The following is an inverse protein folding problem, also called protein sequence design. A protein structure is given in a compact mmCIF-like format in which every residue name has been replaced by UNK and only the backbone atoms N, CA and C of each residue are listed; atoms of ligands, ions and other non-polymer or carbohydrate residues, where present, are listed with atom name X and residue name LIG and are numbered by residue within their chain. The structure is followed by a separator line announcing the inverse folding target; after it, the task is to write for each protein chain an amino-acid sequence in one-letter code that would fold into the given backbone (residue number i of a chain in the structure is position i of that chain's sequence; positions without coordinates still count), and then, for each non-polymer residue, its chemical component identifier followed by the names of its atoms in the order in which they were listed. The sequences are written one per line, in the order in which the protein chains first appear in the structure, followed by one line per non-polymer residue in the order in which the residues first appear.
data_IF_234978649196
#
_entry.id   IF_234978649196
#
_cell.length_a   1.000
_cell.length_b   1.000
_cell.length_c   1.000
_cell.angle_alpha   90.00
_cell.angle_beta   90.00
_cell.angle_gamma   90.00
#
_symmetry.space_group_name_H-M   'P 1'
#
loop_
_entity.id
_entity.type
_entity.pdbx_description
1 polymer ?
#
# COMPACT_ATOMS: atom_id res chain seq x y z
N UNK A 1 1.30 39.35 -0.70
CA UNK A 1 2.62 40.42 -1.38
C UNK A 1 3.82 39.77 -1.47
N UNK A 2 4.04 39.59 0.28
CA UNK A 2 5.18 39.29 0.79
C UNK A 2 5.09 37.88 0.51
N UNK A 3 4.11 36.77 0.10
CA UNK A 3 4.71 35.17 -0.17
C UNK A 3 4.57 35.09 -1.40
N UNK A 4 4.72 36.23 -2.69
CA UNK A 4 5.19 35.77 -3.81
C UNK A 4 6.49 36.59 -3.82
N UNK A 5 7.08 37.51 -2.87
CA UNK A 5 8.59 37.36 -3.35
C UNK A 5 9.37 36.63 -2.63
N UNK A 6 8.79 35.42 -1.63
CA UNK A 6 10.01 34.34 -1.32
C UNK A 6 9.36 33.42 -2.31
N UNK A 7 8.49 33.18 -3.33
CA UNK A 7 8.73 32.58 -4.41
C UNK A 7 9.42 32.83 -5.64
N UNK A 8 9.38 34.17 -5.99
CA UNK A 8 10.43 34.18 -6.65
C UNK A 8 11.94 34.39 -6.22
N UNK A 9 11.86 34.53 -4.87
CA UNK A 9 13.26 34.30 -4.31
C UNK A 9 13.97 32.56 -4.59
N UNK A 10 13.00 32.16 -3.92
CA UNK A 10 13.02 30.54 -4.01
C UNK A 10 13.87 30.29 -5.32
N UNK A 11 13.35 30.67 -6.08
CA UNK A 11 12.84 30.40 -7.79
C UNK A 11 14.30 30.56 -7.84
N UNK A 12 14.84 31.68 -7.91
CA UNK A 12 16.05 32.54 -8.20
C UNK A 12 17.35 31.64 -7.65
N UNK A 13 17.29 31.26 -6.39
CA UNK A 13 18.00 30.11 -5.74
C UNK A 13 18.08 29.28 -6.10
N UNK A 14 17.42 28.26 -6.93
CA UNK A 14 17.22 26.75 -7.56
C UNK A 14 17.72 27.52 -8.95
N UNK A 15 18.00 28.45 -9.70
CA UNK A 15 18.14 28.66 -10.85
C UNK A 15 19.72 28.62 -10.56
N UNK A 16 20.25 29.50 -9.48
CA UNK A 16 21.85 29.42 -9.35
C UNK A 16 22.23 28.11 -9.04
N UNK A 17 21.34 27.41 -8.38
CA UNK A 17 21.98 25.89 -8.62
C UNK A 17 22.13 25.00 -9.59
N UNK A 18 21.25 25.28 -10.52
CA UNK A 18 21.45 24.66 -11.69
C UNK A 18 22.59 25.17 -12.38
N UNK A 19 22.81 26.34 -12.35
CA UNK A 19 23.87 26.79 -12.52
C UNK A 19 25.27 26.26 -12.31
N UNK A 20 25.34 25.59 -11.31
CA UNK A 20 26.38 24.94 -10.69
C UNK A 20 27.03 25.60 -9.57
N UNK A 21 26.02 26.90 -8.98
CA UNK A 21 26.59 27.82 -8.23
C UNK A 21 26.67 27.59 -7.12
N UNK A 22 26.73 26.59 -6.68
CA UNK A 22 26.10 25.96 -5.29
C UNK A 22 26.51 26.56 -3.99
N UNK A 23 27.59 27.43 -3.87
CA UNK A 23 27.42 28.36 -2.80
C UNK A 23 26.91 29.16 -2.89
N UNK A 24 26.62 30.20 -3.90
CA UNK A 24 25.66 31.26 -4.13
C UNK A 24 24.04 30.95 -3.79
N UNK A 25 24.02 29.94 -4.09
CA UNK A 25 22.85 29.10 -3.89
C UNK A 25 22.15 28.95 -2.36
N UNK A 26 22.96 28.10 -1.72
CA UNK A 26 23.08 28.03 -0.53
C UNK A 26 22.77 29.18 0.35
N UNK A 27 23.89 30.29 0.51
CA UNK A 27 23.71 31.97 0.84
C UNK A 27 22.50 31.97 0.92
N UNK A 28 21.95 32.14 -0.72
CA UNK A 28 20.74 32.67 -0.61
C UNK A 28 19.29 31.23 -0.10
N UNK A 29 19.79 30.46 0.12
CA UNK A 29 18.83 29.68 0.93
C UNK A 29 18.91 30.18 2.34
N UNK A 30 19.64 29.90 2.87
CA UNK A 30 20.39 30.71 4.34
C UNK A 30 19.27 32.03 4.88
N UNK A 31 19.22 32.77 3.86
CA UNK A 31 18.97 33.77 3.76
C UNK A 31 16.94 33.97 3.22
N UNK A 32 16.78 32.81 3.12
CA UNK A 32 15.44 32.74 2.72
C UNK A 32 15.06 31.83 3.99
N UNK A 33 15.74 31.11 4.40
CA UNK A 33 15.39 30.26 5.69
C UNK A 33 15.25 31.44 7.16
N UNK A 34 15.76 32.19 7.06
CA UNK A 34 15.81 33.72 8.31
C UNK A 34 14.48 34.01 7.85
N UNK A 35 14.03 34.63 7.17
CA UNK A 35 12.91 35.15 6.31
C UNK A 35 11.56 34.71 6.40
N UNK A 36 11.53 33.35 6.36
CA UNK A 36 10.26 32.22 6.14
C UNK A 36 10.95 30.92 6.72
N UNK A 37 10.83 30.86 8.18
CA UNK A 37 10.95 29.88 8.82
C UNK A 37 10.11 29.08 8.86
N UNK A 38 9.07 29.25 8.60
CA UNK A 38 8.09 28.28 8.21
C UNK A 38 7.64 27.49 7.14
N UNK A 39 8.83 27.99 5.86
CA UNK A 39 8.81 27.19 4.64
C UNK A 39 9.16 25.68 4.47
N UNK A 40 9.05 24.51 4.72
CA UNK A 40 9.77 23.82 4.44
C UNK A 40 10.50 23.28 3.05
N UNK A 41 10.02 23.52 2.27
CA UNK A 41 10.87 23.48 0.72
C UNK A 41 12.05 24.76 1.01
N UNK A 42 12.26 25.64 1.66
CA UNK A 42 13.89 26.72 1.44
C UNK A 42 14.40 25.62 2.59
N UNK A 43 13.93 25.18 3.82
CA UNK A 43 15.04 24.04 4.07
C UNK A 43 15.30 22.87 3.72
N UNK A 44 14.24 21.94 2.72
CA UNK A 44 15.15 20.79 1.70
C UNK A 44 15.83 21.52 0.60
N UNK A 45 15.70 22.43 -0.26
CA UNK A 45 16.69 23.31 -0.85
C UNK A 45 17.48 23.46 -0.42
N UNK A 46 17.88 24.24 1.02
CA UNK A 46 19.10 24.44 1.71
C UNK A 46 19.71 22.88 1.95
N UNK A 47 19.29 21.82 2.08
CA UNK A 47 19.94 20.35 2.14
C UNK A 47 21.05 20.27 1.31
N UNK A 48 19.91 20.14 0.23
CA UNK A 48 20.32 19.97 -1.53
C UNK A 48 21.82 20.87 -1.17
N UNK A 49 22.14 22.10 -1.04
CA UNK A 49 23.13 22.71 -1.50
C UNK A 49 23.95 22.59 -0.72
N UNK A 50 23.66 22.48 0.59
CA UNK A 50 24.50 21.64 1.89
C UNK A 50 25.33 20.10 1.39
N UNK A 51 24.53 19.40 0.88
CA UNK A 51 25.00 18.06 0.31
C UNK A 51 26.04 18.47 -0.42
N UNK A 52 25.67 19.37 -1.75
CA UNK A 52 26.56 19.73 -3.13
C UNK A 52 28.20 20.35 -2.91
N UNK A 53 27.70 21.04 -1.63
CA UNK A 53 29.16 21.61 -0.93
C UNK A 53 29.94 21.14 -0.09
N UNK A 54 29.23 19.75 0.18
CA UNK A 54 30.40 19.16 0.65
C UNK A 54 30.32 18.79 2.39
N UNK A 55 29.03 19.48 3.20
CA UNK A 55 28.81 19.78 4.22
C UNK A 55 27.54 19.18 4.51
N UNK A 56 27.93 17.82 5.15
CA UNK A 56 26.42 17.03 5.02
C UNK A 56 26.02 16.47 6.30
N UNK A 57 26.64 17.51 7.51
CA UNK A 57 25.99 17.90 8.69
C UNK A 57 25.06 18.78 8.59
N UNK A 58 25.51 20.12 7.88
CA UNK A 58 24.59 21.08 7.73
C UNK A 58 23.30 20.53 7.04
N UNK A 59 23.48 19.46 5.79
CA UNK A 59 21.90 19.29 4.91
C UNK A 59 21.53 18.14 6.04
N UNK A 60 22.52 17.43 7.00
CA UNK A 60 21.00 16.96 7.97
C UNK A 60 20.10 17.72 8.87
N UNK A 61 20.58 18.54 9.25
CA UNK A 61 20.26 19.65 10.16
C UNK A 61 19.42 20.70 9.05
N UNK A 62 19.16 20.71 7.89
CA UNK A 62 18.40 21.67 7.07
C UNK A 62 17.28 20.72 6.71
N UNK A 63 17.43 19.21 6.62
CA UNK A 63 16.39 18.06 6.18
C UNK A 63 15.62 17.68 7.31
N UNK A 64 16.04 18.19 8.69
CA UNK A 64 15.29 17.40 10.22
C UNK A 64 14.92 18.34 10.58
N UNK A 65 15.25 20.05 10.03
CA UNK A 65 13.86 20.90 9.97
C UNK A 65 12.57 20.95 9.39
N UNK A 66 13.28 20.58 8.19
CA UNK A 66 12.41 20.50 6.97
C UNK A 66 11.50 19.35 7.36
N UNK A 67 11.52 17.97 7.73
CA UNK A 67 10.84 16.96 8.41
C UNK A 67 9.97 17.74 9.54
N UNK A 68 10.29 18.29 10.33
CA UNK A 68 9.71 19.02 11.51
C UNK A 68 8.43 19.70 11.43
N UNK A 69 8.99 20.79 10.03
CA UNK A 69 7.66 21.46 9.46
C UNK A 69 6.93 20.60 8.60
N UNK A 70 7.71 19.82 7.73
CA UNK A 70 6.54 18.68 7.18
C UNK A 70 7.04 17.60 7.47
N UNK A 71 6.43 16.53 8.32
CA UNK A 71 6.71 14.90 8.57
C UNK A 71 6.58 14.17 7.22
N UNK A 72 5.49 14.81 6.15
CA UNK A 72 5.13 13.58 5.21
C UNK A 72 6.31 14.78 3.88
N UNK A 73 7.47 14.87 4.35
CA UNK A 73 8.30 16.05 2.91
C UNK A 73 9.18 14.42 2.18
N UNK A 74 8.77 13.34 1.35
CA UNK A 74 9.27 12.59 0.89
C UNK A 74 10.65 12.78 0.58
N UNK A 75 11.33 13.64 0.21
CA UNK A 75 12.45 14.40 -0.53
C UNK A 75 13.50 14.70 0.33
N UNK A 76 13.31 15.37 1.49
CA UNK A 76 13.63 15.98 2.50
C UNK A 76 14.55 14.31 3.26
N UNK A 77 12.97 13.12 3.78
CA UNK A 77 13.36 12.07 3.99
C UNK A 77 14.23 10.96 3.40
N UNK A 78 14.23 10.94 2.07
CA UNK A 78 14.88 10.18 1.05
C UNK A 78 16.21 10.43 1.36
N UNK A 79 16.79 11.94 1.38
CA UNK A 79 18.17 12.27 1.60
C UNK A 79 18.67 12.14 2.77
N UNK A 80 18.09 12.60 3.49
CA UNK A 80 18.46 12.32 4.84
C UNK A 80 18.88 11.09 5.28
N UNK A 81 18.01 9.98 5.14
CA UNK A 81 18.12 8.80 5.06
C UNK A 81 19.37 7.67 3.99
N UNK A 82 19.62 8.71 3.14
CA UNK A 82 21.16 8.10 2.59
C UNK A 82 21.72 9.13 3.17
N UNK A 83 22.14 10.05 3.74
CA UNK A 83 23.06 10.20 4.48
C UNK A 83 23.21 9.10 5.77
N UNK A 84 22.68 8.64 6.28
CA UNK A 84 22.48 8.18 7.49
C UNK A 84 22.75 6.54 7.31
N UNK A 85 22.64 5.70 6.19
CA UNK A 85 22.51 4.40 6.17
C UNK A 85 24.16 3.63 6.77
N UNK A 86 24.54 2.68 7.20
CA UNK A 86 25.34 1.98 7.54
C UNK A 86 25.07 0.92 6.65
N UNK A 87 26.27 0.02 5.75
CA UNK A 87 26.11 -0.83 4.96
C UNK A 87 25.33 -2.12 5.52
N UNK A 88 24.20 -2.31 4.96
CA UNK A 88 23.31 -3.16 5.67
C UNK A 88 23.44 -4.65 5.48
N UNK A 89 22.53 -5.53 5.88
CA UNK A 89 23.15 -6.99 6.62
C UNK A 89 22.72 -7.95 5.25
N UNK A 90 23.29 -8.68 4.69
CA UNK A 90 23.09 -10.22 3.85
C UNK A 90 21.41 -10.61 4.20
N UNK A 91 20.65 -10.84 3.39
CA UNK A 91 19.33 -11.32 3.55
C UNK A 91 19.11 -12.75 3.18
N UNK A 92 20.37 -13.51 2.88
CA UNK A 92 20.38 -14.38 2.63
C UNK A 92 21.06 -15.92 3.01
N UNK A 93 21.41 -15.58 4.29
CA UNK A 93 21.87 -16.67 5.05
C UNK A 93 21.04 -17.02 6.47
N UNK A 94 19.93 -16.30 6.44
CA UNK A 94 19.50 -16.45 8.43
C UNK A 94 18.24 -17.20 8.43
N UNK A 95 18.33 -18.46 8.07
CA UNK A 95 17.03 -19.27 8.19
C UNK A 95 16.82 -19.51 9.88
N UNK A 96 16.66 -18.84 10.73
CA UNK A 96 16.26 -18.73 11.65
C UNK A 96 15.08 -18.36 12.11
N UNK A 97 14.15 -17.61 10.56
CA UNK A 97 13.11 -17.41 11.01
C UNK A 97 11.80 -18.16 11.49
N UNK A 98 11.60 -19.38 11.42
CA UNK A 98 10.49 -20.17 11.94
C UNK A 98 9.99 -20.31 13.38
N UNK A 99 11.48 -19.82 14.36
CA UNK A 99 11.12 -20.63 15.53
C UNK A 99 10.47 -18.90 16.35
N UNK A 100 10.75 -18.03 15.85
CA UNK A 100 10.47 -16.50 16.58
C UNK A 100 9.10 -16.11 16.13
N UNK A 101 8.09 -16.75 15.32
CA UNK A 101 6.84 -16.42 15.46
C UNK A 101 5.84 -15.48 16.66
N UNK A 102 6.39 -16.18 17.48
CA UNK A 102 5.94 -15.14 19.08
C UNK A 102 6.93 -14.94 20.13
N UNK A 103 8.24 -15.07 19.61
CA UNK A 103 9.12 -14.31 20.67
C UNK A 103 9.47 -13.31 20.66
N UNK A 104 9.73 -12.59 21.37
CA UNK A 104 10.24 -11.15 21.97
C UNK A 104 9.65 -9.65 21.47
N UNK A 105 9.01 -8.92 21.95
CA UNK A 105 8.71 -7.59 21.83
C UNK A 105 10.09 -6.33 21.39
N UNK A 106 9.65 -6.77 20.06
CA UNK A 106 11.17 -5.81 19.21
C UNK A 106 10.18 -4.53 19.96
N UNK A 107 11.03 -3.64 20.32
CA UNK A 107 11.11 -1.96 20.39
C UNK A 107 9.72 -1.56 20.21
N UNK A 108 8.66 -1.28 20.49
CA UNK A 108 7.30 -0.79 20.28
C UNK A 108 8.12 0.44 19.16
N UNK A 109 7.75 0.72 17.83
CA UNK A 109 7.52 2.38 17.50
C UNK A 109 7.19 3.20 18.21
N UNK A 110 7.79 4.59 18.23
CA UNK A 110 7.25 5.78 18.93
C UNK A 110 5.64 6.00 18.40
N UNK A 111 5.40 5.49 17.39
CA UNK A 111 4.94 6.05 16.42
C UNK A 111 3.25 5.16 16.95
N UNK A 112 2.15 5.59 16.88
CA UNK A 112 1.07 5.32 17.32
C UNK A 112 -0.02 3.86 16.29
N UNK A 113 -0.16 2.77 16.94
CA UNK A 113 -1.11 1.90 15.90
C UNK A 113 -2.58 2.52 15.37
N UNK A 114 -2.02 1.95 13.73
CA UNK A 114 -3.97 2.66 13.26
C UNK A 114 -4.74 1.58 13.83
N UNK A 115 -5.81 1.92 13.77
CA UNK A 115 -6.99 1.71 14.35
C UNK A 115 -7.38 0.39 13.54
N UNK A 116 -8.17 -0.62 13.94
CA UNK A 116 -8.64 -1.35 13.31
C UNK A 116 -9.62 -1.12 12.68
N UNK A 117 -10.92 -0.03 12.75
CA UNK A 117 -11.25 0.30 12.22
C UNK A 117 -10.74 1.36 11.07
N UNK A 118 -9.98 2.25 11.38
CA UNK A 118 -9.28 2.82 9.96
C UNK A 118 -9.31 1.73 9.20
N UNK A 119 -8.25 0.85 9.66
CA UNK A 119 -7.61 -0.54 8.77
C UNK A 119 -9.13 -1.29 8.03
N UNK A 120 -9.84 -1.43 8.41
CA UNK A 120 -11.24 -1.89 7.43
C UNK A 120 -11.62 -1.34 6.65
N UNK A 121 -12.01 0.34 7.16
CA UNK A 121 -12.81 0.95 6.29
C UNK A 121 -11.11 1.48 5.01
N UNK A 122 -10.24 1.63 5.35
CA UNK A 122 -9.12 1.53 4.00
C UNK A 122 -9.30 0.73 3.15
N UNK A 123 -9.35 -0.82 3.72
CA UNK A 123 -9.74 -1.84 2.93
C UNK A 123 -11.09 -1.71 1.97
N UNK A 124 -11.89 -0.82 2.93
CA UNK A 124 -13.21 -1.05 2.06
C UNK A 124 -13.30 0.46 0.88
N UNK A 125 -12.59 1.40 0.96
CA UNK A 125 -12.03 2.61 0.39
C UNK A 125 -11.52 1.88 -0.84
N UNK A 126 -10.18 0.99 -0.72
CA UNK A 126 -9.76 0.06 -1.46
C UNK A 126 -9.67 -0.58 -2.51
N UNK A 127 -11.34 -1.83 -2.23
CA UNK A 127 -12.07 -2.70 -2.75
C UNK A 127 -13.11 -1.63 -3.80
N UNK A 128 -13.43 -0.56 -3.15
CA UNK A 128 -14.25 0.26 -3.79
C UNK A 128 -13.58 0.92 -5.71
N UNK A 129 -12.05 1.23 -5.25
CA UNK A 129 -11.28 1.82 -6.12
C UNK A 129 -10.86 0.54 -7.29
N UNK A 130 -10.48 -0.38 -6.47
CA UNK A 130 -10.07 -1.61 -7.19
C UNK A 130 -11.21 -2.31 -8.04
N UNK A 131 -12.22 -2.30 -7.68
CA UNK A 131 -13.34 -2.97 -8.38
C UNK A 131 -13.77 -1.56 -9.61
N UNK A 132 -13.88 -0.39 -9.68
CA UNK A 132 -13.52 0.92 -10.42
C UNK A 132 -12.47 0.97 -11.42
N UNK A 133 -11.55 0.49 -11.20
CA UNK A 133 -10.28 0.44 -11.79
C UNK A 133 -10.13 -0.84 -12.78
N UNK A 134 -11.33 -2.08 -12.36
CA UNK A 134 -11.15 -3.52 -13.21
C UNK A 134 -12.27 -3.25 -14.29
N UNK A 135 -13.54 -2.20 -13.76
CA UNK A 135 -14.73 -2.12 -14.96
C UNK A 135 -14.13 -1.65 -16.32
N UNK A 136 -13.19 -1.02 -16.54
CA UNK A 136 -12.34 -0.52 -17.81
C UNK A 136 -12.01 -1.42 -18.97
N UNK A 137 -10.98 -2.19 -17.84
CA UNK A 137 -10.64 -3.86 -18.39
C UNK A 137 -11.94 -4.87 -18.44
N UNK A 138 -12.81 -4.90 -17.89
CA UNK A 138 -13.59 -6.20 -18.38
C UNK A 138 -14.70 -5.48 -19.08
N UNK A 139 -15.29 -4.07 -19.50
CA UNK A 139 -15.95 -3.66 -20.24
C UNK A 139 -14.94 -3.85 -22.07
N UNK A 140 -13.75 -3.28 -21.85
CA UNK A 140 -12.91 -3.47 -23.05
C UNK A 140 -12.76 -5.02 -23.32
N UNK A 141 -13.01 -6.16 -22.89
CA UNK A 141 -12.87 -7.40 -22.84
C UNK A 141 -14.05 -8.24 -23.26
N UNK A 142 -15.56 -7.60 -22.40
CA UNK A 142 -16.66 -7.86 -23.15
C UNK A 142 -17.21 -7.03 -24.68
N UNK A 143 -16.42 -6.27 -25.03
CA UNK A 143 -16.20 -5.39 -26.27
C UNK A 143 -16.13 -6.37 -27.33
N UNK A 144 -14.67 -7.37 -26.89
CA UNK A 144 -13.91 -7.90 -27.62
C UNK A 144 -14.43 -9.48 -27.84
N UNK A 145 -15.05 -9.70 -26.87
CA UNK A 145 -16.03 -11.08 -26.86
C UNK A 145 -17.08 -10.61 -28.10
N UNK A 146 -17.77 -9.54 -27.79
CA UNK A 146 -19.16 -9.33 -28.83
C UNK A 146 -18.52 -8.57 -29.63
N UNK A 147 -17.55 -8.58 -30.34
CA UNK A 147 -17.12 -7.94 -31.46
C UNK A 147 -16.63 -9.41 -32.01
N UNK A 148 -16.66 -10.17 -31.50
CA UNK A 148 -15.88 -11.75 -32.28
C UNK A 148 -17.05 -12.46 -32.72
N UNK A 149 -17.96 -12.45 -31.56
CA UNK A 149 -19.35 -13.12 -32.08
C UNK A 149 -20.28 -13.23 -33.32
N UNK A 150 -20.67 -14.59 -33.80
CA UNK A 150 -21.08 -14.84 -35.21
C UNK A 150 -22.31 -13.77 -34.95
N UNK A 151 -22.68 -12.87 -36.48
CA UNK A 151 -23.30 -11.89 -36.62
C UNK A 151 -24.44 -12.76 -36.69
N UNK A 152 -24.60 -13.51 -37.49
CA UNK A 152 -25.67 -14.39 -38.09
C UNK A 152 -26.87 -15.23 -36.74
N UNK A 153 -27.61 -14.54 -36.67
CA UNK A 153 -28.68 -14.55 -34.96
C UNK A 153 -28.32 -15.75 -34.05
N UNK A 154 -27.33 -16.30 -34.74
CA UNK A 154 -26.24 -17.71 -33.17
C UNK A 154 -25.49 -17.02 -32.33
N UNK A 155 -25.24 -15.40 -32.53
CA UNK A 155 -24.61 -14.78 -31.40
C UNK A 155 -25.22 -15.61 -29.93
N UNK A 156 -26.12 -15.94 -29.60
CA UNK A 156 -26.16 -16.07 -28.34
C UNK A 156 -26.15 -17.07 -27.65
N UNK A 157 -26.44 -18.34 -28.42
CA UNK A 157 -26.00 -19.47 -28.88
C UNK A 157 -24.02 -19.88 -28.61
N UNK A 158 -23.83 -19.00 -29.56
CA UNK A 158 -22.21 -19.23 -29.22
C UNK A 158 -21.39 -18.41 -28.03
N UNK A 159 -22.33 -17.60 -27.19
CA UNK A 159 -22.13 -17.14 -25.99
C UNK A 159 -22.34 -17.71 -25.17
N UNK A 160 -23.41 -18.81 -25.22
CA UNK A 160 -23.56 -19.77 -24.01
C UNK A 160 -22.65 -20.70 -23.91
N UNK A 161 -22.53 -21.71 -25.25
CA UNK A 161 -21.67 -22.39 -25.42
C UNK A 161 -19.90 -22.10 -24.74
N UNK A 162 -19.49 -20.77 -25.28
CA UNK A 162 -18.21 -20.10 -24.69
C UNK A 162 -18.58 -19.65 -23.01
N UNK A 163 -19.43 -19.55 -23.05
CA UNK A 163 -19.69 -18.54 -21.55
C UNK A 163 -18.55 -19.28 -20.25
N UNK A 164 -18.23 -20.62 -20.33
CA UNK A 164 -17.07 -20.90 -18.79
C UNK A 164 -15.80 -20.20 -19.40
N UNK A 165 -15.19 -20.07 -20.78
CA UNK A 165 -13.85 -19.44 -21.31
C UNK A 165 -14.37 -18.09 -21.13
N UNK A 166 -15.58 -17.19 -21.32
CA UNK A 166 -16.03 -15.77 -21.13
C UNK A 166 -15.72 -15.23 -19.79
N UNK A 167 -16.37 -16.26 -18.57
CA UNK A 167 -16.15 -16.33 -17.14
C UNK A 167 -14.85 -16.78 -16.58
N UNK A 168 -13.90 -17.82 -17.04
CA UNK A 168 -12.57 -17.29 -16.92
C UNK A 168 -11.75 -16.06 -17.28
N UNK A 169 -11.80 -15.93 -18.74
CA UNK A 169 -11.28 -14.70 -18.77
C UNK A 169 -11.42 -13.44 -17.82
N UNK A 170 -12.89 -13.01 -17.84
CA UNK A 170 -13.44 -12.11 -17.09
C UNK A 170 -12.94 -12.03 -15.50
N UNK A 171 -12.69 -13.39 -15.01
CA UNK A 171 -12.10 -13.16 -13.91
C UNK A 171 -10.66 -13.31 -13.73
N UNK A 172 -9.81 -13.90 -14.03
CA UNK A 172 -8.50 -13.70 -15.12
C UNK A 172 -7.88 -12.23 -14.67
N UNK A 173 -8.95 -11.10 -15.65
CA UNK A 173 -8.88 -9.79 -15.31
C UNK A 173 -8.58 -9.38 -14.01
N UNK A 174 -9.79 -9.83 -13.12
CA UNK A 174 -9.92 -9.22 -12.22
C UNK A 174 -8.48 -9.75 -10.97
N UNK A 175 -7.95 -10.99 -11.45
CA UNK A 175 -7.22 -11.45 -10.73
C UNK A 175 -5.54 -10.55 -11.12
N UNK A 176 -5.24 -10.28 -12.22
CA UNK A 176 -4.19 -9.21 -12.54
C UNK A 176 -4.11 -8.03 -12.18
N UNK A 177 -5.49 -7.52 -12.29
CA UNK A 177 -5.77 -6.04 -11.81
C UNK A 177 -4.93 -6.28 -10.15
N UNK A 178 -5.97 -6.87 -9.64
CA UNK A 178 -5.73 -7.07 -7.73
C UNK A 178 -3.96 -7.58 -8.03
N UNK A 179 -3.32 -8.32 -8.44
CA UNK A 179 -1.75 -8.98 -8.53
C UNK A 179 -1.36 -7.62 -8.35
N UNK A 180 -1.10 -6.73 -9.54
CA UNK A 180 -0.58 -5.61 -9.70
C UNK A 180 -0.84 -4.33 -8.64
N UNK A 181 -2.07 -4.30 -8.79
CA UNK A 181 -2.64 -3.12 -7.98
C UNK A 181 -1.94 -2.93 -6.55
N UNK A 182 -2.30 -4.00 -5.77
CA UNK A 182 -1.52 -3.93 -3.81
C UNK A 182 -0.40 -3.66 -3.96
N UNK A 183 0.68 -4.76 -4.64
CA UNK A 183 1.76 -3.96 -4.94
C UNK A 183 2.54 -3.50 -5.04
N UNK A 184 2.27 -2.90 -6.11
CA UNK A 184 2.89 -1.38 -6.42
C UNK A 184 2.27 -0.51 -5.39
N UNK A 185 1.66 0.06 -4.90
CA UNK A 185 1.01 0.63 -3.96
C UNK A 185 1.80 0.87 -2.84
N UNK A 186 2.12 -1.00 -1.93
CA UNK A 186 2.92 -0.85 -0.99
C UNK A 186 4.74 -0.39 -1.37
N UNK A 187 4.79 -1.04 -2.65
CA UNK A 187 6.40 -0.52 -3.07
C UNK A 187 6.45 1.14 -3.02
N UNK A 188 5.63 1.54 -3.98
CA UNK A 188 6.12 2.75 -4.07
C UNK A 188 5.60 3.77 -2.78
N UNK A 189 4.79 3.78 -2.24
CA UNK A 189 4.41 4.49 -1.14
C UNK A 189 3.90 4.04 0.08
N UNK A 190 4.10 3.03 0.18
CA UNK A 190 3.63 2.23 1.31
C UNK A 190 2.52 2.58 2.13
N UNK A 191 1.62 2.61 1.11
CA UNK A 191 -0.09 3.43 1.38
C UNK A 191 -0.52 3.10 -0.02
N UNK A 192 -1.79 2.43 0.72
CA UNK A 192 -2.67 2.53 -0.50
C UNK A 192 -3.64 3.34 -0.30
N UNK A 193 -4.18 3.82 -1.94
CA UNK A 193 -5.16 4.97 -2.05
C UNK A 193 -5.95 5.08 -0.85
N UNK A 194 -7.06 4.33 -0.38
CA UNK A 194 -7.53 4.04 1.09
C UNK A 194 -6.84 4.61 1.95
N UNK A 195 -5.63 3.49 2.41
CA UNK A 195 -4.70 4.32 3.28
C UNK A 195 -4.26 5.33 3.72
N UNK A 196 -4.13 5.86 2.17
CA UNK A 196 -3.66 7.55 2.17
C UNK A 196 -4.75 8.46 2.73
N UNK A 197 -5.79 8.27 2.24
CA UNK A 197 -6.73 8.85 2.38
C UNK A 197 -7.34 8.57 4.03
N UNK A 198 -7.26 8.15 4.95
CA UNK A 198 -6.96 7.60 6.39
C UNK A 198 -5.82 8.14 6.81
N UNK A 199 -4.71 8.86 6.58
CA UNK A 199 -3.25 9.00 7.16
C UNK A 199 -2.47 7.46 7.92
N UNK A 200 -3.42 6.57 6.98
CA UNK A 200 -1.90 5.60 7.42
C UNK A 200 -1.13 5.38 6.39
N UNK A 201 -0.18 4.68 7.28
CA UNK A 201 1.19 4.02 6.56
C UNK A 201 1.80 2.85 6.73
N UNK A 202 2.04 2.05 5.65
CA UNK A 202 3.03 0.42 6.29
C UNK A 202 4.13 1.09 6.39
N UNK A 203 5.11 0.45 7.14
CA UNK A 203 6.28 1.16 7.24
C UNK A 203 7.00 -0.50 7.86
N UNK A 204 8.61 -0.54 7.98
CA UNK A 204 9.40 -1.66 8.71
C UNK A 204 9.05 -1.49 10.08
N UNK A 205 8.88 -2.50 10.38
CA UNK A 205 9.38 -2.33 12.16
C UNK A 205 10.32 -1.97 12.71
N UNK A 206 11.54 -2.41 12.20
CA UNK A 206 12.31 -1.68 12.66
C UNK A 206 13.41 -0.36 12.79
N UNK A 207 13.21 0.01 10.68
CA UNK A 207 13.76 1.16 10.67
C UNK A 207 12.38 2.23 10.58
N UNK A 208 11.15 1.69 10.45
CA UNK A 208 10.65 2.60 10.04
C UNK A 208 10.59 3.08 8.84
N UNK A 209 11.02 3.47 8.22
CA UNK A 209 11.20 3.50 7.08
C UNK A 209 9.50 2.42 5.99
N UNK A 210 9.77 3.12 4.06
CA UNK A 210 8.93 2.36 3.83
C UNK A 210 9.28 1.39 3.76
N UNK A 211 8.61 -0.01 3.12
CA UNK A 211 8.74 -1.27 2.77
C UNK A 211 9.94 -1.95 1.78
N UNK A 212 10.53 -2.73 1.83
CA UNK A 212 11.72 -3.13 0.71
C UNK A 212 10.52 -3.65 -0.56
N UNK A 213 11.02 -4.17 -1.36
CA UNK A 213 9.99 -4.79 -2.54
C UNK A 213 9.98 -6.33 -1.77
N UNK A 214 10.91 -7.03 -1.58
CA UNK A 214 10.64 -8.25 -0.33
C UNK A 214 9.65 -8.32 0.67
N UNK A 215 9.66 -7.56 1.64
CA UNK A 215 8.73 -7.07 2.63
C UNK A 215 7.33 -6.73 1.57
N UNK A 216 7.40 -5.71 0.52
CA UNK A 216 6.01 -5.40 0.01
C UNK A 216 5.55 -7.01 -0.71
N UNK A 217 5.94 -7.92 -1.47
CA UNK A 217 5.43 -9.19 -1.68
C UNK A 217 5.10 -9.85 -0.88
N UNK A 218 6.08 -10.40 0.05
CA UNK A 218 6.11 -11.29 1.36
C UNK A 218 4.74 -10.71 2.22
N UNK A 219 4.74 -9.41 2.55
CA UNK A 219 3.51 -9.03 3.03
C UNK A 219 1.91 -9.15 1.89
N UNK A 220 2.15 -9.51 1.27
CA UNK A 220 1.33 -9.74 0.06
C UNK A 220 0.35 -11.13 -0.25
N UNK A 221 1.79 -11.72 -0.45
CA UNK A 221 1.45 -12.96 -0.30
C UNK A 221 0.71 -13.91 0.96
N UNK A 222 1.06 -13.20 1.88
CA UNK A 222 1.32 -13.07 3.72
C UNK A 222 -0.50 -12.85 3.80
N UNK A 223 -1.18 -11.79 3.29
CA UNK A 223 -1.92 -11.68 2.78
C UNK A 223 -3.20 -12.30 2.41
N UNK A 224 -2.61 -12.87 1.19
CA UNK A 224 -3.93 -13.78 0.41
C UNK A 224 -3.63 -14.97 1.73
N UNK A 225 -2.38 -15.49 1.86
CA UNK A 225 -2.45 -16.85 2.54
C UNK A 225 -3.75 -16.08 4.04
N UNK A 226 -3.52 -15.47 4.67
CA UNK A 226 -4.42 -15.24 5.72
C UNK A 226 -6.45 -15.16 5.08
N UNK A 227 -6.35 -14.32 4.07
CA UNK A 227 -7.59 -14.64 3.76
C UNK A 227 -7.91 -16.12 3.57
N UNK A 228 -7.03 -17.08 2.61
CA UNK A 228 -7.22 -18.21 2.34
C UNK A 228 -7.74 -19.21 3.49
N UNK A 229 -6.94 -18.86 4.81
CA UNK A 229 -7.36 -19.66 6.18
C UNK A 229 -8.49 -18.26 6.88
N UNK A 230 -9.75 -17.89 6.16
CA UNK A 230 -10.80 -17.52 6.45
C UNK A 230 -10.96 -16.41 6.93
N UNK A 231 -9.47 -15.54 6.97
CA UNK A 231 -9.24 -14.04 7.32
C UNK A 231 -8.48 -14.57 9.23
N UNK A 232 -8.53 -15.82 9.51
CA UNK A 232 -8.17 -16.17 10.85
C UNK A 232 -6.45 -15.30 11.11
N UNK A 233 -5.50 -15.14 10.27
CA UNK A 233 -4.48 -14.01 10.28
C UNK A 233 -4.56 -12.54 10.25
N UNK A 234 -5.85 -12.40 10.07
CA UNK A 234 -6.79 -10.74 10.94
C UNK A 234 -7.13 -10.84 12.26
N UNK A 235 -7.54 -11.58 12.71
CA UNK A 235 -8.26 -11.81 13.84
C UNK A 235 -6.85 -11.80 15.15
N UNK A 236 -5.87 -12.21 14.89
CA UNK A 236 -4.19 -11.97 15.96
C UNK A 236 -4.09 -10.51 16.01
N UNK A 237 -4.46 -9.54 15.41
CA UNK A 237 -4.83 -8.30 15.48
C UNK A 237 -5.43 -7.56 16.65
N UNK A 238 -6.34 -8.29 17.31
CA UNK A 238 -7.33 -7.95 18.04
C UNK A 238 -6.67 -8.62 19.63
N UNK A 239 -5.45 -9.45 19.45
CA UNK A 239 -5.17 -9.95 20.76
C UNK A 239 -3.47 -9.47 21.21
N UNK A 240 -2.94 -8.69 20.32
CA UNK A 240 -2.00 -7.60 20.73
C UNK A 240 -2.23 -5.95 20.69
N UNK A 241 -1.03 -5.25 21.51
CA UNK A 241 -0.78 -3.87 21.46
C UNK A 241 -0.49 -3.47 20.90
N UNK A 242 -0.02 -3.82 19.80
CA UNK A 242 0.79 -3.32 18.20
C UNK A 242 -0.11 -3.37 17.60
N UNK A 243 -1.25 -4.13 17.50
CA UNK A 243 -2.65 -4.34 16.24
C UNK A 243 -1.92 -4.96 15.98
N UNK A 244 -1.01 -5.59 15.11
CA UNK A 244 -0.30 -6.44 14.19
C UNK A 244 -0.95 -7.56 13.68
N UNK A 245 -1.29 -7.91 12.07
CA UNK A 245 -2.04 -8.78 11.88
C UNK A 245 -0.84 -10.09 11.50
N UNK A 246 -1.32 -11.31 11.34
CA UNK A 246 -0.21 -12.52 11.08
C UNK A 246 0.63 -11.71 9.60
N UNK A 247 -0.21 -11.56 8.27
CA UNK A 247 0.95 -11.00 7.96
C UNK A 247 1.65 -9.51 7.81
N UNK A 248 1.64 -8.94 9.34
CA UNK A 248 2.37 -8.15 9.81
C UNK A 248 3.62 -8.33 10.31
N UNK A 249 3.12 -9.40 10.65
CA UNK A 249 4.48 -10.00 11.15
C UNK A 249 5.56 -11.08 10.90
N UNK A 250 5.08 -12.08 9.36
CA UNK A 250 5.31 -12.56 8.54
C UNK A 250 6.52 -12.17 7.88
N UNK A 251 5.87 -10.62 7.39
CA UNK A 251 6.30 -9.69 6.15
C UNK A 251 7.72 -8.35 7.26
N UNK A 252 6.68 -8.25 8.48
CA UNK A 252 8.32 -7.77 9.73
C UNK A 252 7.67 -6.01 9.70
N UNK A 253 6.31 -6.15 9.12
CA UNK A 253 5.99 -4.44 8.75
C UNK A 253 4.89 -4.26 10.37
N UNK A 254 4.65 -2.84 9.98
CA UNK A 254 3.73 -2.13 10.84
C UNK A 254 3.03 -1.22 9.83
N UNK A 255 1.56 -1.17 10.65
CA UNK A 255 0.51 0.12 10.00
C UNK A 255 0.68 1.15 10.95
N UNK A 256 1.19 2.25 10.92
CA UNK A 256 1.41 3.35 11.89
C UNK A 256 0.24 4.67 11.39
N UNK A 257 -0.55 5.19 11.94
CA UNK A 257 -1.15 6.39 11.85
C UNK A 257 -0.51 7.24 12.38
N UNK A 258 -1.13 8.84 11.24
CA UNK A 258 -0.48 9.91 12.35
C UNK A 258 -1.72 10.62 12.73
N UNK A 259 -2.86 10.19 13.12
CA UNK A 259 -3.79 10.38 14.17
C UNK A 259 -4.30 9.29 14.72
N UNK A 260 -4.50 9.21 16.10
CA UNK A 260 -5.98 8.53 16.42
C UNK A 260 -6.39 8.53 18.15
N UNK A 261 -7.11 9.59 18.78
CA UNK A 261 -7.35 9.76 20.18
C UNK A 261 -8.69 8.61 20.05
N UNK A 262 -9.03 8.14 21.00
CA UNK A 262 -10.12 6.96 20.98
C UNK A 262 -11.29 6.51 19.78
N UNK A 263 -11.22 5.50 19.37
CA UNK A 263 -12.69 5.42 18.44
C UNK A 263 -13.94 6.15 19.00
N UNK A 264 -13.89 6.29 17.95
CA UNK A 264 -15.66 7.40 18.43
C UNK A 264 -16.55 5.64 17.85
N UNK A 265 -17.84 5.96 18.45
CA UNK A 265 -18.53 4.94 18.78
C UNK A 265 -19.11 4.95 17.06
N UNK A 266 -19.39 5.46 16.51
CA UNK A 266 -19.45 5.26 14.76
C UNK A 266 -18.74 4.14 13.84
N UNK A 267 -17.02 4.80 14.37
CA UNK A 267 -16.09 3.61 13.54
C UNK A 267 -16.37 2.16 14.51
N UNK A 268 -16.99 2.10 15.66
CA UNK A 268 -17.16 0.77 16.47
C UNK A 268 -17.99 0.26 15.62
N UNK A 269 -19.27 0.72 15.73
CA UNK A 269 -20.35 0.26 15.01
C UNK A 269 -20.29 -0.25 13.35
N UNK A 270 -19.53 0.68 12.45
CA UNK A 270 -18.69 0.41 10.60
C UNK A 270 -17.94 -0.90 10.83
N UNK A 271 -17.05 -1.10 11.71
CA UNK A 271 -16.51 -2.06 12.59
C UNK A 271 -17.01 -3.37 12.18
N UNK A 272 -17.96 -3.32 13.61
CA UNK A 272 -18.59 -4.27 13.86
C UNK A 272 -19.67 -5.07 12.34
N UNK A 273 -19.97 -4.17 11.72
CA UNK A 273 -20.93 -3.93 10.05
C UNK A 273 -19.82 -4.64 9.22
N UNK A 274 -19.08 -4.13 8.85
CA UNK A 274 -17.65 -4.63 7.78
C UNK A 274 -17.37 -6.06 8.01
N UNK A 275 -17.00 -6.45 9.43
CA UNK A 275 -17.65 -7.79 9.92
C UNK A 275 -17.95 -8.57 9.67
N UNK A 276 -19.28 -8.46 10.40
CA UNK A 276 -20.61 -8.75 9.42
C UNK A 276 -20.57 -9.44 7.99
N UNK A 277 -20.13 -8.37 7.17
CA UNK A 277 -20.54 -7.89 5.66
C UNK A 277 -19.50 -9.23 5.03
N UNK A 278 -18.12 -9.39 5.61
CA UNK A 278 -16.95 -9.91 5.51
C UNK A 278 -17.53 -11.55 5.79
N UNK A 279 -17.94 -11.98 6.71
CA UNK A 279 -18.38 -12.85 7.27
C UNK A 279 -19.67 -13.10 6.15
N UNK A 280 -20.54 -12.94 5.82
CA UNK A 280 -21.81 -12.79 5.02
C UNK A 280 -21.00 -13.47 3.27
N UNK A 281 -20.17 -12.38 3.22
CA UNK A 281 -19.46 -12.66 1.82
C UNK A 281 -18.24 -13.51 1.75
N UNK A 282 -17.94 -14.53 3.14
CA UNK A 282 -17.55 -15.74 3.21
C UNK A 282 -18.41 -16.44 3.08
N UNK A 283 -20.00 -16.55 3.29
CA UNK A 283 -20.53 -17.74 3.78
C UNK A 283 -21.24 -17.70 1.90
N UNK A 284 -21.35 -16.56 1.33
CA UNK A 284 -21.51 -16.85 -0.30
C UNK A 284 -20.41 -17.58 -0.70
N UNK A 285 -19.38 -17.20 -0.31
CA UNK A 285 -18.02 -17.95 -1.61
C UNK A 285 -18.64 -19.35 -0.71
N UNK A 286 -19.05 -19.88 0.44
CA UNK A 286 -18.99 -21.30 0.62
C UNK A 286 -20.42 -22.18 -0.03
N UNK A 287 -21.14 -20.91 -0.06
CA UNK A 287 -22.42 -21.70 -1.20
C UNK A 287 -22.20 -21.80 -2.54
N UNK A 288 -21.48 -21.13 -2.77
CA UNK A 288 -20.94 -21.31 -3.97
C UNK A 288 -20.17 -22.23 -4.57
N UNK A 289 -18.71 -22.46 -3.70
CA UNK A 289 -18.23 -23.60 -3.38
C UNK A 289 -19.17 -24.98 -3.64
N UNK A 290 -20.40 -24.82 -2.54
CA UNK A 290 -20.75 -26.31 -2.52
C UNK A 290 -21.74 -26.77 -3.64
N UNK A 291 -22.31 -25.50 -4.23
CA UNK A 291 -23.88 -25.60 -5.68
C UNK A 291 -22.55 -26.07 -6.27
N UNK A 292 -21.24 -25.39 -6.54
CA UNK A 292 -20.53 -26.06 -7.70
C UNK A 292 -19.78 -26.78 -7.66
N UNK A 293 -19.28 -27.73 -6.38
CA UNK A 293 -19.37 -28.91 -6.03
C UNK A 293 -20.43 -29.93 -6.34
N UNK A 294 -21.97 -29.64 -6.21
CA UNK A 294 -22.50 -30.04 -6.04
C UNK A 294 -23.00 -30.33 -8.06
N UNK A 295 -22.83 -29.79 -8.45
CA UNK A 295 -22.74 -29.28 -10.10
C UNK A 295 -21.72 -30.27 -10.67
N UNK A 296 -20.88 -30.31 -10.46
CA UNK A 296 -19.37 -31.47 -10.51
C UNK A 296 -19.88 -32.53 -10.33
N UNK A 297 -20.48 -33.28 -8.96
CA UNK A 297 -21.40 -34.65 -8.52
C UNK A 297 -21.85 -34.68 -9.86
N UNK A 298 -23.22 -34.04 -9.44
CA UNK A 298 -24.07 -34.64 -10.97
C UNK A 298 -23.94 -34.92 -12.23
N UNK A 299 -22.68 -33.60 -12.75
CA UNK A 299 -22.29 -34.27 -13.91
C UNK A 299 -21.39 -35.01 -14.14
N UNK A 300 -20.37 -35.48 -13.09
CA UNK A 300 -19.83 -36.87 -13.11
C UNK A 300 -20.97 -37.90 -12.95
N UNK A 301 -22.21 -37.54 -12.27
CA UNK A 301 -23.05 -38.72 -12.20
C UNK A 301 -23.76 -39.28 -13.61
N UNK A 302 -23.69 -38.15 -14.44
CA UNK A 302 -24.75 -38.21 -15.76
C UNK A 302 -23.71 -38.67 -16.74
N UNK A 303 -22.39 -39.05 -16.65
CA UNK A 303 -21.43 -39.63 -17.30
C UNK A 303 -21.30 -40.99 -16.87
N UNK A 304 -21.97 -42.37 -17.84
CA UNK A 304 -21.88 -43.36 -17.36
C UNK A 304 -20.59 -44.46 -17.47
N UNK A 305 -19.86 -45.24 -16.34
CA UNK A 305 -19.02 -45.81 -16.03
C UNK A 305 -18.55 -46.50 -17.05
N UNK A 306 -19.56 -46.98 -17.97
CA UNK A 306 -19.64 -48.35 -19.08
C UNK A 306 -19.43 -47.80 -20.33
N UNK A 307 -18.49 -46.77 -20.64
CA UNK A 307 -17.93 -46.43 -22.18
C UNK A 307 -16.89 -46.34 -22.32
N UNK A 308 -16.10 -46.77 -21.70
CA UNK A 308 -14.42 -46.93 -21.63
C UNK A 308 -14.54 -48.51 -21.88
#
# INVERSE_FOLDING_TARGET
MENEILKQRLAQALELAKQGAYAEARAALEQLTLEAPESPEAFYYLGLACKRTHDPEAARTAWEKCLALDPFHHQARTQLSSLTKPAGPDFLTDTGAATGLFAESRPIPQVQPASLSARSLAFFIDSILLNLATVPFIAMFSLYVVGNAPTDGEAVDWILENSSQIQLGTTAIGFVVNFFFIPFFYYESGMTPGKRLLGMRIVDVSTLEPLTMVQSVGRFLASYLSTCVLYFGYLVAFFNKDRRALHDFLAGTYVASSETGPMSLAEKLMTTLLIILSLLGLVMVVIVLVTFMGGIVEFLESYPLGSL
#
